data_IF_961357281180
#
_entry.id   IF_961357281180
#
_cell.length_a   1.000
_cell.length_b   1.000
_cell.length_c   1.000
_cell.angle_alpha   90.00
_cell.angle_beta   90.00
_cell.angle_gamma   90.00
#
_symmetry.space_group_name_H-M   'P 1'
#
loop_
_entity.id
_entity.type
_entity.pdbx_description
1 polymer ?
#
# COMPACT_ATOMS: atom_id res chain seq x y z
N UNK A 1 -35.05 7.81 -1.80
CA UNK A 1 -34.08 6.05 -1.53
C UNK A 1 -32.18 6.98 -1.90
N UNK A 2 -32.57 6.90 -0.56
CA UNK A 2 -30.88 7.23 0.06
C UNK A 2 -29.70 6.90 -1.09
N UNK A 3 -28.22 8.24 -1.59
CA UNK A 3 -27.35 7.88 -2.25
C UNK A 3 -26.73 7.26 -1.26
N UNK A 4 -26.54 6.64 0.05
CA UNK A 4 -25.64 6.13 0.93
C UNK A 4 -25.50 5.20 0.79
N UNK A 5 -24.94 4.47 -0.44
CA UNK A 5 -24.29 3.20 -0.85
C UNK A 5 -22.73 3.70 -0.63
N UNK A 6 -22.48 2.44 0.00
CA UNK A 6 -20.73 2.05 0.68
C UNK A 6 -20.09 2.08 -0.79
N UNK A 7 -19.77 3.33 -1.53
CA UNK A 7 -19.30 3.33 -2.44
C UNK A 7 -17.75 3.43 -2.35
N UNK A 8 -17.18 2.21 -3.03
CA UNK A 8 -15.55 2.69 -2.64
C UNK A 8 -15.37 3.05 -4.07
N UNK A 9 -14.28 4.28 -3.95
CA UNK A 9 -13.53 5.22 -4.55
C UNK A 9 -12.44 5.06 -5.21
N UNK A 10 -12.03 4.58 -6.23
CA UNK A 10 -11.02 3.97 -6.42
C UNK A 10 -9.76 5.00 -6.79
N UNK A 11 -9.94 6.03 -7.19
CA UNK A 11 -9.53 7.28 -7.05
C UNK A 11 -8.79 7.19 -5.30
N UNK A 12 -9.12 7.17 -4.84
CA UNK A 12 -8.85 7.43 -2.93
C UNK A 12 -8.27 6.37 -2.57
N UNK A 13 -8.00 5.19 -3.42
CA UNK A 13 -7.43 3.78 -2.95
C UNK A 13 -6.04 4.04 -3.61
N UNK A 14 -6.18 3.84 -4.70
CA UNK A 14 -5.11 4.82 -5.48
C UNK A 14 -3.91 5.53 -4.90
N UNK A 15 -4.19 6.76 -4.44
CA UNK A 15 -3.62 7.77 -3.60
C UNK A 15 -3.07 7.32 -2.45
N UNK A 16 -4.25 6.82 -1.95
CA UNK A 16 -3.66 5.69 -0.49
C UNK A 16 -2.11 4.64 -0.24
N UNK A 17 -2.45 3.79 -1.78
CA UNK A 17 -1.59 3.00 -1.93
C UNK A 17 -0.27 3.33 -2.39
N UNK A 18 -0.23 4.77 -3.43
CA UNK A 18 0.64 5.40 -3.42
C UNK A 18 1.42 5.92 -1.89
N UNK A 19 0.42 6.39 -1.05
CA UNK A 19 1.25 7.10 0.10
C UNK A 19 2.04 5.67 0.93
N UNK A 20 1.56 4.74 0.91
CA UNK A 20 2.29 3.81 1.60
C UNK A 20 3.21 3.49 0.77
N UNK A 21 3.54 3.48 -0.61
CA UNK A 21 5.03 2.89 -1.02
C UNK A 21 5.63 4.09 -0.64
N UNK A 22 5.60 5.14 -0.73
CA UNK A 22 6.33 6.61 -0.49
C UNK A 22 7.23 6.11 0.89
N UNK A 23 5.46 5.96 2.41
CA UNK A 23 6.02 5.73 3.73
C UNK A 23 7.07 4.61 3.90
N UNK A 24 6.81 3.47 2.81
CA UNK A 24 7.64 2.32 3.09
C UNK A 24 9.17 2.44 2.52
N UNK A 25 9.29 3.30 1.60
CA UNK A 25 10.42 4.00 1.18
C UNK A 25 10.97 4.62 2.11
N UNK A 26 10.61 5.53 2.41
CA UNK A 26 11.31 6.21 3.39
C UNK A 26 11.95 5.63 4.98
N UNK A 27 11.29 4.40 5.11
CA UNK A 27 11.66 3.77 6.54
C UNK A 27 13.08 2.91 6.05
N UNK A 28 13.10 2.58 5.03
CA UNK A 28 14.67 2.15 4.54
C UNK A 28 16.17 2.87 4.45
N UNK A 29 15.75 4.03 4.83
CA UNK A 29 16.74 5.48 4.26
C UNK A 29 17.56 5.64 5.53
N UNK A 30 17.03 4.70 6.96
CA UNK A 30 18.21 5.45 8.08
C UNK A 30 19.59 4.80 7.69
N UNK A 31 20.76 5.54 7.56
CA UNK A 31 21.85 4.85 8.16
C UNK A 31 22.36 5.46 9.64
N UNK A 32 22.83 4.26 10.00
CA UNK A 32 23.14 4.20 11.63
C UNK A 32 24.32 4.86 11.65
N UNK A 33 24.68 5.76 12.38
CA UNK A 33 26.22 6.51 12.79
C UNK A 33 27.00 5.57 12.74
N UNK A 34 28.13 5.83 12.55
CA UNK A 34 29.81 5.15 12.15
C UNK A 34 29.77 4.31 13.61
N UNK A 35 30.36 2.94 13.87
CA UNK A 35 29.89 2.37 15.26
C UNK A 35 31.48 2.96 15.51
N UNK A 36 31.17 2.23 17.14
CA UNK A 36 32.84 2.94 17.75
C UNK A 36 34.08 1.62 17.66
N UNK A 37 34.61 1.57 18.86
CA UNK A 37 35.60 0.53 18.47
C UNK A 37 34.91 -1.01 18.89
N UNK A 38 35.05 -2.07 18.23
CA UNK A 38 33.96 -3.02 17.91
C UNK A 38 34.28 -4.25 19.47
N UNK A 39 35.08 -4.06 20.55
CA UNK A 39 35.86 -4.89 21.60
C UNK A 39 34.94 -4.47 22.43
N UNK A 40 34.07 -3.18 22.28
CA UNK A 40 33.36 -2.49 23.50
C UNK A 40 32.06 -3.16 23.73
N UNK A 41 31.75 -3.72 24.62
CA UNK A 41 30.07 -4.01 24.81
C UNK A 41 29.46 -3.56 24.17
N UNK A 42 29.47 -2.34 24.61
CA UNK A 42 28.40 -0.85 24.05
C UNK A 42 28.53 -0.59 22.61
N UNK A 43 29.37 -0.58 22.17
CA UNK A 43 29.64 -0.73 20.96
C UNK A 43 28.38 -2.14 20.04
N UNK A 44 29.16 -3.51 20.43
CA UNK A 44 28.67 -4.26 19.77
C UNK A 44 27.11 -4.56 20.22
N UNK A 45 26.66 -4.17 21.13
CA UNK A 45 25.36 -3.64 21.58
C UNK A 45 24.21 -2.59 20.60
N UNK A 46 25.05 -1.99 20.54
CA UNK A 46 24.65 -0.73 19.74
C UNK A 46 24.72 -1.21 18.11
N UNK A 47 25.24 -2.10 17.79
CA UNK A 47 25.75 -2.30 16.02
C UNK A 47 24.63 -3.26 15.79
N UNK A 48 24.42 -4.31 16.91
CA UNK A 48 23.43 -5.52 16.87
C UNK A 48 22.03 -4.89 16.62
N UNK A 49 21.65 -3.73 17.57
CA UNK A 49 20.35 -3.01 17.87
C UNK A 49 20.15 -2.40 16.51
N UNK A 50 21.26 -1.67 15.98
CA UNK A 50 20.85 -1.14 14.74
C UNK A 50 20.85 -1.89 13.75
N UNK A 51 21.26 -3.06 13.49
CA UNK A 51 20.78 -4.42 12.30
C UNK A 51 19.68 -5.02 12.40
N UNK A 52 19.11 -4.93 13.73
CA UNK A 52 17.88 -5.89 13.86
C UNK A 52 16.91 -4.55 13.68
N UNK A 53 17.45 -2.97 13.94
CA UNK A 53 16.03 -1.76 13.48
C UNK A 53 16.08 -1.66 11.84
N UNK A 54 17.05 -1.81 11.31
CA UNK A 54 17.58 -1.91 9.61
C UNK A 54 16.63 -2.80 9.31
N UNK A 55 17.04 -4.50 9.61
CA UNK A 55 15.99 -5.72 8.88
C UNK A 55 14.16 -5.28 9.60
N UNK A 56 14.31 -5.21 10.56
CA UNK A 56 12.76 -4.83 11.15
C UNK A 56 12.11 -3.63 10.05
N UNK A 57 12.74 -2.61 9.74
CA UNK A 57 12.19 -1.36 8.76
C UNK A 57 12.20 -2.46 7.13
N UNK A 58 13.40 -2.89 6.64
CA UNK A 58 12.79 -3.34 5.51
C UNK A 58 11.45 -4.45 5.46
N UNK A 59 11.95 -4.87 6.71
CA UNK A 59 10.56 -5.99 6.42
C UNK A 59 9.13 -5.46 6.69
N UNK A 60 8.94 -4.16 7.03
CA UNK A 60 7.92 -3.60 7.11
C UNK A 60 7.34 -2.76 6.29
N UNK A 61 8.96 -2.49 5.27
CA UNK A 61 8.41 -1.70 4.10
C UNK A 61 7.67 -2.39 3.00
N UNK A 62 8.68 -3.85 2.95
CA UNK A 62 8.20 -4.82 2.08
C UNK A 62 6.36 -5.33 2.47
N UNK A 63 6.23 -5.58 3.32
CA UNK A 63 4.50 -5.63 3.68
C UNK A 63 4.07 -4.44 3.26
N UNK A 64 4.06 -3.41 3.57
CA UNK A 64 3.73 -2.13 3.14
C UNK A 64 3.76 -1.84 1.75
N UNK A 65 4.44 -2.34 1.30
CA UNK A 65 4.21 -2.39 -0.61
C UNK A 65 3.44 -3.47 -1.27
N UNK A 66 3.80 -4.72 -0.68
CA UNK A 66 2.42 -5.77 -0.74
C UNK A 66 1.23 -5.21 -1.09
N UNK A 67 1.06 -4.64 0.43
CA UNK A 67 -0.73 -4.03 1.06
C UNK A 67 -0.71 -2.57 -0.32
N UNK A 68 0.12 -1.87 -0.36
CA UNK A 68 -0.54 -1.34 -1.66
C UNK A 68 -0.62 -1.70 -3.14
N UNK A 69 0.38 -2.49 -3.45
CA UNK A 69 0.02 -3.57 -4.41
C UNK A 69 -1.42 -3.97 -4.62
N UNK A 70 -1.48 -4.68 -3.64
CA UNK A 70 -3.05 -5.48 -3.30
C UNK A 70 -4.27 -4.24 -3.70
N UNK A 71 -3.61 -3.35 -2.90
CA UNK A 71 -4.89 -1.70 -2.99
C UNK A 71 -4.95 -1.23 -4.44
N UNK A 72 -4.11 -1.40 -5.12
CA UNK A 72 -4.03 -1.08 -6.36
C UNK A 72 -4.96 -1.35 -7.28
N UNK A 73 -4.41 -3.02 -7.45
CA UNK A 73 -5.31 -4.46 -7.87
C UNK A 73 -6.67 -3.80 -7.51
N UNK A 74 -7.02 -3.95 -6.66
CA UNK A 74 -8.21 -3.78 -5.79
C UNK A 74 -9.17 -2.84 -6.98
N UNK A 75 -8.56 -1.05 -6.82
CA UNK A 75 -9.51 -0.47 -7.34
C UNK A 75 -9.08 -0.54 -8.84
N UNK A 76 -8.32 -0.81 -9.29
CA UNK A 76 -8.71 -1.17 -10.94
C UNK A 76 -9.50 -2.33 -11.30
N UNK A 77 -9.94 -3.16 -9.70
CA UNK A 77 -10.86 -4.47 -10.50
C UNK A 77 -11.83 -3.64 -10.18
N UNK A 78 -12.29 -2.58 -8.74
CA UNK A 78 -13.59 -2.07 -9.54
C UNK A 78 -14.05 -0.97 -10.32
N UNK A 79 -12.72 -0.52 -11.26
CA UNK A 79 -13.21 0.42 -11.93
C UNK A 79 -13.58 -0.62 -13.42
N UNK A 80 -13.01 -1.49 -13.20
CA UNK A 80 -13.51 -2.35 -14.41
C UNK A 80 -15.15 -3.52 -14.13
N UNK A 81 -15.22 -3.37 -12.72
CA UNK A 81 -16.64 -3.94 -13.05
C UNK A 81 -17.55 -2.67 -13.20
N UNK A 82 -17.81 -1.28 -12.52
CA UNK A 82 -18.19 -0.53 -12.47
C UNK A 82 -18.50 -0.56 -13.99
N UNK A 83 -17.68 -0.19 -15.20
CA UNK A 83 -17.52 -0.40 -16.68
C UNK A 83 -18.26 -1.11 -17.15
N UNK A 84 -18.30 -2.58 -16.68
CA UNK A 84 -19.10 -3.94 -17.00
C UNK A 84 -20.46 -3.92 -16.63
N UNK A 85 -20.44 -3.34 -15.11
CA UNK A 85 -21.56 -2.93 -15.07
C UNK A 85 -22.75 -2.44 -15.97
N UNK A 86 -22.33 -0.72 -15.93
CA UNK A 86 -23.00 0.42 -17.02
C UNK A 86 -22.85 -0.08 -18.33
N UNK A 87 -21.98 -1.12 -18.53
CA UNK A 87 -22.63 -2.13 -20.42
C UNK A 87 -23.25 -2.36 -20.02
N UNK A 88 -24.14 -3.42 -18.96
CA UNK A 88 -25.00 -4.66 -18.98
C UNK A 88 -26.00 -4.27 -18.86
N UNK A 89 -26.11 -2.99 -18.31
CA UNK A 89 -27.57 -2.03 -17.41
C UNK A 89 -27.87 -1.61 -18.70
N UNK A 90 -26.66 -0.71 -19.31
CA UNK A 90 -27.65 -0.25 -20.86
C UNK A 90 -27.85 -1.34 -22.11
N UNK A 91 -27.37 -2.61 -22.17
CA UNK A 91 -27.99 -3.75 -22.62
C UNK A 91 -29.68 -3.98 -21.78
N UNK A 92 -29.91 -4.05 -20.83
CA UNK A 92 -30.84 -4.34 -20.37
C UNK A 92 -32.43 -2.79 -20.25
N UNK A 93 -31.88 -1.87 -20.36
CA UNK A 93 -32.88 -0.65 -20.67
C UNK A 93 -33.07 -0.68 -22.22
N UNK A 94 -32.32 -1.25 -23.03
CA UNK A 94 -33.09 -1.51 -24.46
C UNK A 94 -34.14 -2.32 -24.72
N UNK A 95 -33.88 -3.78 -23.88
CA UNK A 95 -35.18 -4.34 -24.09
C UNK A 95 -35.94 -4.07 -23.24
N UNK A 96 -35.99 -3.54 -22.21
CA UNK A 96 -36.99 -2.87 -21.91
C UNK A 96 -38.35 -1.66 -22.64
N UNK A 97 -37.39 -1.09 -23.03
CA UNK A 97 -37.99 0.09 -24.25
C UNK A 97 -38.85 -0.55 -25.74
N UNK A 98 -38.56 -1.99 -25.94
CA UNK A 98 -39.54 -2.83 -27.19
C UNK A 98 -40.68 -2.80 -26.85
#
# INVERSE_FOLDING_TARGET
MGSDGLQVVPGQLAAMADRWQRLGAELTTTTPPSPGQPFQATTAAVSSINAMVSADGAAFASRSQDTAGGVTNAAAGYDSQEAISAHEMAGVTKVTMV
#
